data_IF_919162749924
#
_entry.id   IF_919162749924
#
_cell.length_a   1.000
_cell.length_b   1.000
_cell.length_c   1.000
_cell.angle_alpha   90.00
_cell.angle_beta   90.00
_cell.angle_gamma   90.00
#
_symmetry.space_group_name_H-M   'P 1'
#
loop_
_entity.id
_entity.type
_entity.pdbx_description
1 polymer ?
#
# COMPACT_ATOMS: atom_id res chain seq x y z
N UNK A 1 10.96 -28.46 -2.13
CA UNK A 1 11.44 -28.75 -0.83
C UNK A 1 10.68 -27.66 -0.51
N UNK A 2 9.69 -27.87 0.50
CA UNK A 2 8.82 -26.87 1.01
C UNK A 2 9.27 -26.55 2.55
N UNK A 3 9.31 -25.26 2.57
CA UNK A 3 9.79 -24.37 3.61
C UNK A 3 9.24 -23.86 4.22
N UNK A 4 8.37 -24.36 5.58
CA UNK A 4 7.41 -23.39 6.55
C UNK A 4 7.88 -21.97 6.33
N UNK A 5 7.21 -21.06 6.50
CA UNK A 5 7.15 -19.72 6.52
C UNK A 5 7.75 -19.50 8.78
N UNK A 6 8.40 -18.77 8.71
CA UNK A 6 8.91 -18.54 10.07
C UNK A 6 7.45 -17.60 11.10
N UNK A 7 7.11 -17.18 10.52
CA UNK A 7 5.25 -16.89 11.06
C UNK A 7 4.58 -17.38 10.13
N UNK A 8 3.24 -17.16 10.86
CA UNK A 8 1.75 -17.10 9.82
C UNK A 8 1.45 -16.22 9.02
N UNK A 9 1.67 -17.00 8.02
CA UNK A 9 1.52 -15.61 6.87
C UNK A 9 0.11 -15.61 5.99
N UNK A 10 -0.64 -14.50 5.65
CA UNK A 10 -1.87 -14.20 4.73
C UNK A 10 -1.63 -13.85 3.39
N UNK A 11 -2.27 -14.62 2.53
CA UNK A 11 -2.34 -14.02 0.76
C UNK A 11 -3.34 -13.18 0.20
N UNK A 12 -3.29 -12.00 0.93
CA UNK A 12 -5.18 -11.07 0.76
C UNK A 12 -4.75 -10.12 -0.60
N UNK A 13 -5.58 -9.87 -0.91
CA UNK A 13 -5.75 -9.19 -2.38
C UNK A 13 -5.85 -8.18 -1.30
N UNK A 14 -4.70 -7.00 -1.40
CA UNK A 14 -4.67 -5.62 -1.03
C UNK A 14 -6.05 -4.88 -1.13
N UNK A 15 -6.78 -5.03 -2.20
CA UNK A 15 -7.88 -4.43 -2.43
C UNK A 15 -9.24 -4.59 -0.78
N UNK A 16 -9.50 -5.67 -1.00
CA UNK A 16 -9.99 -6.38 0.35
C UNK A 16 -9.39 -6.47 1.60
N UNK A 17 -8.26 -6.16 1.85
CA UNK A 17 -7.41 -6.03 2.82
C UNK A 17 -7.21 -4.56 3.23
N UNK A 18 -6.94 -3.57 2.24
CA UNK A 18 -7.20 -2.30 2.76
C UNK A 18 -8.60 -1.55 2.74
N UNK A 19 -9.33 -2.53 2.78
CA UNK A 19 -11.34 -1.96 2.46
C UNK A 19 -11.31 -2.29 3.91
N UNK A 20 -11.17 -3.72 4.71
CA UNK A 20 -11.11 -3.75 5.90
C UNK A 20 -10.42 -3.18 6.63
N UNK A 21 -9.14 -2.82 6.64
CA UNK A 21 -8.12 -1.40 7.47
C UNK A 21 -9.11 -0.41 7.73
N UNK A 22 -9.80 0.22 6.49
CA UNK A 22 -10.35 1.58 6.04
C UNK A 22 -11.76 1.15 7.26
N UNK A 23 -12.29 0.55 6.87
CA UNK A 23 -13.52 -0.06 7.73
C UNK A 23 -13.76 -0.21 9.55
N UNK A 24 -12.42 -0.74 9.85
CA UNK A 24 -11.95 -1.00 10.96
C UNK A 24 -11.29 0.61 11.76
N UNK A 25 -10.40 1.09 11.05
CA UNK A 25 -10.14 2.59 11.50
C UNK A 25 -11.49 3.20 11.56
N UNK A 26 -12.66 3.36 10.70
CA UNK A 26 -14.16 4.37 10.70
C UNK A 26 -14.42 3.43 12.17
N UNK A 27 -14.82 2.57 12.50
CA UNK A 27 -15.65 2.17 13.47
C UNK A 27 -14.57 2.16 14.78
N UNK A 28 -13.59 2.52 14.90
CA UNK A 28 -12.70 3.02 15.95
C UNK A 28 -12.56 4.62 16.09
N UNK A 29 -13.31 5.09 15.32
CA UNK A 29 -13.80 6.94 15.01
C UNK A 29 -12.88 7.42 14.47
N UNK A 30 -11.74 6.91 13.09
CA UNK A 30 -11.13 7.69 12.39
C UNK A 30 -11.85 8.10 11.13
N UNK A 31 -11.97 9.73 11.08
CA UNK A 31 -12.64 10.05 10.07
C UNK A 31 -11.36 9.87 8.65
N UNK A 32 -12.64 8.84 7.80
CA UNK A 32 -11.43 8.59 6.91
C UNK A 32 -12.17 8.92 5.73
N UNK A 33 -11.19 9.78 4.61
CA UNK A 33 -12.23 10.57 3.68
C UNK A 33 -11.64 10.06 3.01
N UNK A 34 -12.59 9.73 1.80
CA UNK A 34 -12.45 9.06 0.31
C UNK A 34 -12.62 9.91 -0.76
N UNK A 35 -11.96 8.92 -2.02
CA UNK A 35 -11.86 9.99 -3.14
C UNK A 35 -10.71 11.67 -3.29
N UNK A 36 -10.97 11.78 -1.95
CA UNK A 36 -9.71 13.01 -1.72
C UNK A 36 -8.04 12.38 -2.25
N UNK A 37 -7.34 13.74 -2.95
CA UNK A 37 -5.94 13.53 -2.87
C UNK A 37 -5.32 14.82 -2.28
N UNK A 38 -4.57 14.43 -1.30
CA UNK A 38 -3.59 15.40 -1.16
C UNK A 38 -2.58 15.82 -1.96
N UNK A 39 -2.57 17.21 -2.26
CA UNK A 39 -1.10 17.75 -3.08
C UNK A 39 -0.40 18.35 -2.85
N UNK A 40 -0.46 19.31 -1.62
CA UNK A 40 0.37 20.05 -1.17
C UNK A 40 0.21 19.92 -0.05
N UNK A 41 1.29 20.13 0.98
CA UNK A 41 1.60 20.41 2.45
C UNK A 41 2.06 22.01 2.36
N UNK A 42 1.51 22.80 3.55
CA UNK A 42 2.33 23.60 3.86
C UNK A 42 1.99 24.04 5.03
N UNK A 43 3.43 25.04 5.88
CA UNK A 43 3.30 25.07 7.16
C UNK A 43 2.75 26.39 7.31
N UNK A 44 1.55 26.66 8.42
CA UNK A 44 0.50 27.58 8.89
C UNK A 44 1.26 28.44 9.61
N UNK A 45 0.76 29.83 9.71
CA UNK A 45 1.23 30.74 10.32
C UNK A 45 1.21 30.66 11.90
N UNK A 46 0.49 29.68 12.38
CA UNK A 46 0.49 29.61 13.84
C UNK A 46 1.31 27.87 14.24
N UNK A 47 2.08 27.72 13.16
CA UNK A 47 3.10 26.48 13.90
C UNK A 47 2.72 25.43 13.29
N UNK A 48 1.17 25.69 12.71
CA UNK A 48 0.38 23.78 12.22
C UNK A 48 1.17 23.65 10.91
N UNK A 49 0.27 22.56 10.12
CA UNK A 49 0.11 22.47 8.65
C UNK A 49 -1.18 23.14 8.45
N UNK A 50 -1.05 23.10 7.11
CA UNK A 50 -1.98 23.01 5.99
C UNK A 50 -2.40 22.35 4.74
N UNK A 51 -2.97 21.02 4.65
CA UNK A 51 -3.08 20.56 4.01
C UNK A 51 -4.23 20.62 2.59
N UNK A 52 -3.23 20.96 1.39
CA UNK A 52 -4.29 21.42 0.41
C UNK A 52 -4.81 20.19 -0.67
N UNK A 53 -5.89 19.62 -1.25
CA UNK A 53 -6.46 18.69 -1.65
C UNK A 53 -6.69 19.30 -3.65
N UNK A 54 -7.02 20.28 -3.76
CA UNK A 54 -7.02 21.08 -4.88
C UNK A 54 -8.30 21.88 -4.70
N UNK A 55 -8.15 22.93 -6.10
CA UNK A 55 -9.74 23.56 -6.19
C UNK A 55 -10.04 24.56 -4.96
N UNK A 56 -9.21 25.16 -3.82
CA UNK A 56 -9.46 25.88 -3.14
C UNK A 56 -10.32 24.86 -1.62
N UNK A 57 -10.01 23.43 -1.83
CA UNK A 57 -10.00 22.63 -0.51
C UNK A 57 -8.94 22.55 0.13
N UNK A 58 -8.58 22.24 1.53
CA UNK A 58 -7.81 21.95 2.43
C UNK A 58 -8.37 21.76 3.43
N UNK A 59 -7.74 21.50 4.58
CA UNK A 59 -8.14 20.88 5.12
C UNK A 59 -6.73 21.12 7.12
N UNK A 60 -6.80 22.16 8.18
CA UNK A 60 -5.67 22.35 8.80
C UNK A 60 -5.27 21.22 9.82
N UNK A 61 -4.01 20.71 10.03
CA UNK A 61 -2.90 19.68 10.65
C UNK A 61 -2.47 20.43 11.50
N UNK A 62 -2.08 19.78 12.78
CA UNK A 62 -1.14 20.05 14.02
C UNK A 62 0.38 19.18 13.48
N UNK A 63 -0.33 17.90 13.08
CA UNK A 63 0.89 17.04 12.84
C UNK A 63 0.53 16.13 11.10
N UNK A 64 1.38 15.55 10.95
CA UNK A 64 0.67 14.98 9.41
C UNK A 64 2.02 13.62 9.73
N UNK A 65 1.02 12.28 9.08
CA UNK A 65 2.24 10.97 8.52
C UNK A 65 2.02 10.76 7.50
N UNK A 66 2.95 10.84 6.86
CA UNK A 66 3.09 10.81 5.04
C UNK A 66 3.36 9.13 5.01
N UNK A 67 1.85 8.41 4.14
CA UNK A 67 1.51 7.14 3.91
C UNK A 67 1.19 6.97 2.06
N UNK A 68 2.20 8.03 1.33
CA UNK A 68 1.62 8.50 0.13
C UNK A 68 2.49 7.43 -0.75
N UNK A 69 2.97 6.20 -0.44
CA UNK A 69 3.87 5.22 -0.81
C UNK A 69 5.31 5.72 -1.85
N UNK A 70 5.15 5.57 -3.08
CA UNK A 70 6.75 5.99 -3.82
C UNK A 70 6.69 7.12 -4.36
N UNK A 71 5.29 8.37 -4.26
CA UNK A 71 5.28 9.27 -5.01
C UNK A 71 5.50 10.26 -3.55
N UNK A 72 6.63 11.21 -4.28
CA UNK A 72 6.65 12.68 -3.03
C UNK A 72 5.71 13.31 -3.46
N UNK A 73 4.94 14.25 -2.25
CA UNK A 73 4.09 14.94 -2.16
C UNK A 73 4.65 16.51 -2.29
N UNK A 74 4.27 17.25 -2.56
CA UNK A 74 4.37 18.55 -3.17
C UNK A 74 4.90 19.49 -1.73
N UNK A 75 5.68 20.13 -1.51
CA UNK A 75 5.92 20.77 0.01
C UNK A 75 6.97 20.03 0.56
N UNK A 76 6.69 18.88 0.69
CA UNK A 76 7.71 17.64 1.79
C UNK A 76 8.19 16.64 1.10
N UNK A 77 9.26 16.42 0.96
CA UNK A 77 10.13 15.80 -0.12
C UNK A 77 10.33 14.27 1.35
N UNK A 78 10.70 13.19 0.83
CA UNK A 78 10.51 11.71 1.21
C UNK A 78 12.36 12.39 1.73
N UNK A 79 12.73 11.90 3.15
CA UNK A 79 14.09 12.22 3.26
C UNK A 79 14.82 11.18 2.26
N UNK A 80 14.95 10.25 2.07
CA UNK A 80 15.03 9.24 0.93
C UNK A 80 14.25 9.13 -0.06
N UNK A 81 15.27 8.84 -1.23
CA UNK A 81 14.76 8.80 -2.62
C UNK A 81 14.24 6.99 -2.03
N UNK A 82 13.34 6.45 -2.53
CA UNK A 82 12.89 5.00 -2.89
C UNK A 82 14.16 4.62 -4.01
N UNK A 83 14.64 3.13 -3.48
CA UNK A 83 15.46 2.49 -4.06
C UNK A 83 15.15 1.91 -5.54
N UNK A 84 15.02 2.01 -5.97
CA UNK A 84 14.29 1.64 -7.35
C UNK A 84 15.18 0.29 -8.29
N UNK A 85 14.80 -0.65 -8.15
CA UNK A 85 15.99 -1.45 -8.63
C UNK A 85 15.62 -1.47 -10.12
N UNK A 86 16.61 -2.20 -11.02
CA UNK A 86 16.13 -2.43 -12.67
C UNK A 86 15.51 -3.47 -13.03
N UNK A 87 14.43 -3.58 -11.98
CA UNK A 87 13.73 -5.02 -12.03
C UNK A 87 12.46 -4.31 -12.02
N UNK A 88 11.30 -4.96 -12.88
CA UNK A 88 10.13 -4.84 -13.26
C UNK A 88 9.16 -5.87 -12.98
N UNK A 89 8.65 -5.48 -12.34
CA UNK A 89 6.98 -6.37 -11.54
C UNK A 89 5.45 -6.72 -12.52
N UNK A 90 5.47 -7.99 -12.70
CA UNK A 90 4.42 -8.13 -13.98
C UNK A 90 3.63 -9.14 -12.91
N UNK A 91 2.26 -8.53 -12.93
CA UNK A 91 0.95 -8.99 -11.95
C UNK A 91 -0.21 -9.34 -12.18
N UNK A 92 -0.79 -10.60 -12.85
CA UNK A 92 -2.12 -11.07 -13.23
C UNK A 92 -2.59 -12.02 -11.86
N UNK A 93 -4.19 -12.07 -12.49
CA UNK A 93 -4.82 -12.67 -11.78
C UNK A 93 -5.33 -14.13 -12.48
N UNK A 94 -5.11 -15.25 -11.65
CA UNK A 94 -5.53 -16.89 -12.72
C UNK A 94 -6.53 -17.11 -11.79
N UNK A 95 -7.54 -18.09 -12.52
CA UNK A 95 -8.71 -18.93 -12.54
C UNK A 95 -8.17 -20.00 -12.35
N UNK A 96 -7.64 -20.69 -11.37
CA UNK A 96 -7.76 -22.28 -11.17
C UNK A 96 -9.10 -23.19 -11.13
N UNK A 97 -9.24 -24.34 -11.81
CA UNK A 97 -9.97 -25.35 -10.80
C UNK A 97 -10.23 -25.23 -9.05
N UNK A 98 -11.24 -26.23 -8.81
CA UNK A 98 -11.47 -26.54 -7.65
C UNK A 98 -9.65 -27.26 -6.64
N UNK A 99 -9.86 -27.88 -7.35
CA UNK A 99 -8.33 -29.24 -6.86
C UNK A 99 -6.73 -27.84 -6.75
N UNK A 100 -6.56 -27.96 -8.09
CA UNK A 100 -5.53 -26.35 -7.94
C UNK A 100 -5.54 -25.52 -6.90
N UNK A 101 -6.61 -24.56 -6.39
CA UNK A 101 -7.17 -23.42 -5.49
C UNK A 101 -6.97 -24.35 -4.31
N UNK A 102 -7.70 -25.43 -4.12
CA UNK A 102 -7.22 -25.95 -2.67
C UNK A 102 -5.86 -26.34 -2.58
N UNK A 103 -4.70 -26.65 -3.02
CA UNK A 103 -3.52 -26.71 -2.92
C UNK A 103 -2.61 -25.78 -2.76
N UNK A 104 -2.90 -24.35 -3.53
CA UNK A 104 -2.42 -23.42 -3.72
C UNK A 104 -2.77 -22.49 -2.46
N UNK A 105 -3.83 -22.56 -1.95
CA UNK A 105 -4.16 -22.02 -0.80
C UNK A 105 -3.63 -21.50 0.38
N UNK A 106 -2.31 -22.52 0.36
CA UNK A 106 -2.01 -22.88 1.74
C UNK A 106 -0.26 -22.46 1.92
N UNK A 107 0.38 -22.50 0.04
CA UNK A 107 1.50 -22.25 0.06
C UNK A 107 1.50 -21.16 -1.15
N UNK A 108 2.94 -20.33 -1.11
CA UNK A 108 3.20 -19.78 -2.21
C UNK A 108 4.59 -20.42 -2.64
N UNK A 109 4.37 -20.57 -3.99
CA UNK A 109 5.28 -20.99 -4.80
C UNK A 109 5.90 -20.11 -5.46
N UNK A 110 7.57 -20.23 -5.65
CA UNK A 110 8.99 -19.66 -5.69
C UNK A 110 9.17 -20.07 -7.26
N UNK A 111 9.28 -19.68 -8.47
CA UNK A 111 9.65 -20.36 -9.73
C UNK A 111 11.59 -19.38 -10.17
N UNK A 112 12.52 -20.34 -9.82
CA UNK A 112 13.73 -19.06 -9.92
C UNK A 112 13.97 -19.31 -10.65
N UNK A 113 14.58 -18.66 -11.95
CA UNK A 113 14.87 -18.38 -13.25
C UNK A 113 16.54 -17.72 -13.34
N UNK A 114 16.98 -17.66 -14.70
CA UNK A 114 17.88 -17.07 -14.61
C UNK A 114 17.91 -15.42 -14.45
N UNK A 115 18.12 -14.96 -13.59
CA UNK A 115 17.69 -13.20 -13.14
C UNK A 115 16.17 -12.89 -13.73
N UNK A 116 15.45 -13.82 -12.57
CA UNK A 116 14.01 -13.04 -12.49
C UNK A 116 13.45 -14.32 -11.77
N UNK A 117 12.43 -14.15 -11.27
CA UNK A 117 11.27 -15.46 -10.49
C UNK A 117 10.23 -14.96 -10.73
N UNK A 118 9.19 -16.20 -10.50
CA UNK A 118 8.04 -15.99 -10.27
C UNK A 118 7.36 -16.11 -9.22
N UNK A 119 6.22 -15.73 -8.51
CA UNK A 119 5.54 -15.86 -7.47
C UNK A 119 3.93 -16.47 -7.75
N UNK A 120 3.96 -17.69 -7.49
CA UNK A 120 2.49 -17.83 -7.49
C UNK A 120 1.87 -17.70 -5.71
N UNK A 121 0.44 -17.66 -5.64
CA UNK A 121 -0.02 -16.72 -4.12
C UNK A 121 -1.57 -16.76 -4.32
#
# INVERSE_FOLDING_TARGET
MDQPLPFPALALSRKILDEALLEHATSCGVNVIRGKTARRIEQSDDGGFEVSFGSGDSAPARAIFLASGKHDLRGVKRAAPGRQSDYLALKMYYRFNKKKTEHLRWVTELILLKECYLGLM
#
